data_IF_414133436274
#
_entry.id   IF_414133436274
#
_cell.length_a   1.000
_cell.length_b   1.000
_cell.length_c   1.000
_cell.angle_alpha   90.00
_cell.angle_beta   90.00
_cell.angle_gamma   90.00
#
_symmetry.space_group_name_H-M   'P 1'
#
loop_
_entity.id
_entity.type
_entity.pdbx_description
1 polymer ?
#
# COMPACT_ATOMS: atom_id res chain seq x y z
N UNK A 1 2.58 -48.82 -33.84
CA UNK A 1 1.30 -50.00 -33.06
C UNK A 1 1.00 -49.49 -32.05
N UNK A 2 -0.01 -49.55 -31.62
CA UNK A 2 -1.18 -49.05 -30.33
C UNK A 2 -1.26 -48.37 -29.09
N UNK A 3 -1.76 -47.39 -29.61
CA UNK A 3 -3.24 -47.59 -28.70
C UNK A 3 -3.19 -47.55 -27.33
N UNK A 4 -3.73 -46.51 -26.50
CA UNK A 4 -5.13 -47.00 -26.22
C UNK A 4 -5.25 -45.21 -25.17
N UNK A 5 -6.07 -44.31 -25.73
CA UNK A 5 -7.24 -44.44 -25.36
C UNK A 5 -8.06 -43.99 -23.87
N UNK A 6 -8.23 -42.40 -23.89
CA UNK A 6 -9.37 -42.82 -23.30
C UNK A 6 -9.76 -42.13 -21.82
N UNK A 7 -9.95 -41.78 -21.25
CA UNK A 7 -10.78 -41.49 -20.36
C UNK A 7 -11.43 -40.11 -20.05
N UNK A 8 -12.46 -40.01 -21.18
CA UNK A 8 -13.62 -38.44 -20.64
C UNK A 8 -14.03 -38.94 -19.90
N UNK A 9 -13.61 -38.05 -18.52
CA UNK A 9 -14.83 -38.03 -17.43
C UNK A 9 -15.03 -36.74 -17.50
N UNK A 10 -15.85 -36.79 -17.80
CA UNK A 10 -17.11 -35.29 -18.03
C UNK A 10 -18.05 -35.46 -16.47
N UNK A 11 -17.57 -35.12 -15.33
CA UNK A 11 -18.91 -34.76 -14.13
C UNK A 11 -19.20 -33.42 -14.63
N UNK A 12 -20.73 -33.52 -14.67
CA UNK A 12 -21.34 -32.66 -14.71
C UNK A 12 -22.32 -32.75 -13.07
N UNK A 13 -21.96 -31.95 -12.51
CA UNK A 13 -22.10 -31.46 -10.96
C UNK A 13 -23.23 -30.27 -10.76
N UNK A 14 -24.23 -30.59 -10.99
CA UNK A 14 -25.32 -29.92 -11.01
C UNK A 14 -26.13 -29.90 -10.11
N UNK A 15 -25.61 -28.69 -9.17
CA UNK A 15 -26.34 -27.96 -7.69
C UNK A 15 -27.23 -27.40 -7.77
N UNK A 16 -28.42 -27.42 -8.25
CA UNK A 16 -29.99 -26.74 -8.24
C UNK A 16 -30.00 -26.78 -6.64
N UNK A 17 -30.21 -25.68 -5.93
CA UNK A 17 -31.14 -25.29 -4.89
C UNK A 17 -30.97 -24.40 -3.87
N UNK A 18 -31.90 -23.63 -3.25
CA UNK A 18 -32.17 -22.64 -2.44
C UNK A 18 -32.56 -21.66 -2.50
N UNK A 19 -33.21 -20.87 -3.44
CA UNK A 19 -33.70 -19.97 -3.35
C UNK A 19 -35.03 -19.83 -1.84
N UNK A 20 -34.84 -19.73 -0.53
CA UNK A 20 -35.59 -18.94 -0.05
C UNK A 20 -36.00 -17.65 0.52
N UNK A 21 -37.09 -17.36 -0.08
CA UNK A 21 -37.94 -16.22 0.32
C UNK A 21 -37.94 -15.99 1.49
N UNK A 22 -37.79 -15.48 2.53
CA UNK A 22 -38.14 -14.94 3.74
C UNK A 22 -38.25 -13.73 4.33
N UNK A 23 -39.79 -13.37 3.73
CA UNK A 23 -40.94 -13.00 4.42
C UNK A 23 -40.26 -11.55 5.82
N UNK A 24 -41.05 -10.53 4.78
CA UNK A 24 -42.00 -9.04 5.23
C UNK A 24 -41.64 -9.53 6.47
N UNK A 25 -41.52 -8.81 7.98
CA UNK A 25 -41.91 -7.91 8.62
C UNK A 25 -41.80 -6.32 9.16
N UNK A 26 -42.55 -5.94 8.50
CA UNK A 26 -43.36 -4.75 8.41
C UNK A 26 -43.53 -4.14 10.36
N UNK A 27 -42.51 -3.74 10.99
CA UNK A 27 -43.28 -3.17 12.32
C UNK A 27 -42.83 -1.68 12.39
N UNK A 28 -43.98 -0.83 11.99
CA UNK A 28 -44.52 0.72 11.73
C UNK A 28 -44.69 0.60 13.73
N UNK A 29 -44.21 1.16 14.41
CA UNK A 29 -44.37 2.14 15.51
C UNK A 29 -43.89 3.53 15.36
N UNK A 30 -45.08 4.38 15.57
CA UNK A 30 -44.38 5.94 15.72
C UNK A 30 -44.20 5.71 16.81
N UNK A 31 -42.88 6.75 17.14
CA UNK A 31 -43.16 7.36 18.44
C UNK A 31 -42.72 8.62 17.99
N UNK A 32 -43.36 9.73 18.45
CA UNK A 32 -42.73 11.20 18.03
C UNK A 32 -42.18 11.24 19.51
N UNK A 33 -40.74 11.92 19.58
CA UNK A 33 -40.26 12.63 20.87
C UNK A 33 -39.42 13.78 20.07
N UNK A 34 -39.66 14.55 20.07
CA UNK A 34 -39.18 15.97 19.38
C UNK A 34 -38.41 16.29 20.88
N UNK A 35 -37.18 16.19 20.98
CA UNK A 35 -35.90 16.96 22.19
C UNK A 35 -35.42 17.35 21.31
N UNK A 36 -35.54 18.99 21.37
CA UNK A 36 -34.67 20.08 20.71
C UNK A 36 -33.53 20.41 21.95
N UNK A 37 -32.12 19.60 21.23
CA UNK A 37 -31.37 20.05 22.06
C UNK A 37 -30.71 20.46 21.37
N UNK A 38 -30.59 21.84 21.97
CA UNK A 38 -29.70 23.14 20.98
C UNK A 38 -27.83 22.97 21.35
N UNK A 39 -27.54 22.73 20.86
CA UNK A 39 -25.80 22.27 20.91
C UNK A 39 -24.89 23.26 20.72
N UNK A 40 -24.93 24.02 21.66
CA UNK A 40 -23.94 25.26 21.58
C UNK A 40 -22.50 24.50 20.77
N UNK A 41 -22.27 25.26 19.63
CA UNK A 41 -21.56 24.89 19.03
C UNK A 41 -19.85 26.26 18.86
N UNK A 42 -19.16 25.37 20.06
CA UNK A 42 -17.92 25.96 20.66
C UNK A 42 -17.05 25.87 18.99
N UNK A 43 -17.10 26.86 18.66
CA UNK A 43 -16.22 26.96 17.22
C UNK A 43 -14.39 26.87 17.88
N UNK A 44 -14.19 25.59 17.90
CA UNK A 44 -12.81 25.74 18.08
C UNK A 44 -11.83 25.94 16.50
N UNK A 45 -11.70 27.23 17.16
CA UNK A 45 -10.90 27.61 15.74
C UNK A 45 -9.35 27.29 15.93
N UNK A 46 -9.17 25.75 15.38
CA UNK A 46 -7.91 25.42 15.79
C UNK A 46 -6.58 26.29 14.57
N UNK A 47 -6.04 27.04 15.22
CA UNK A 47 -4.39 27.12 14.17
C UNK A 47 -4.11 25.89 14.02
N UNK A 48 -4.37 25.55 12.74
CA UNK A 48 -2.92 24.64 12.16
C UNK A 48 -2.06 25.18 11.61
N UNK A 49 -0.68 25.19 12.42
CA UNK A 49 0.23 25.26 12.10
C UNK A 49 0.43 24.57 10.42
N UNK A 50 0.13 24.84 9.81
CA UNK A 50 0.39 23.92 8.15
C UNK A 50 2.57 23.55 8.54
N UNK A 51 2.33 22.49 8.83
CA UNK A 51 3.35 21.42 8.82
C UNK A 51 3.67 21.44 7.62
N UNK A 52 5.15 22.18 7.12
CA UNK A 52 5.24 21.56 5.80
C UNK A 52 5.72 20.14 5.50
N UNK A 53 4.55 19.66 4.51
CA UNK A 53 4.13 18.19 4.87
C UNK A 53 4.50 18.66 3.14
N UNK A 54 5.80 17.91 3.09
CA UNK A 54 6.66 17.22 1.16
C UNK A 54 5.23 16.95 0.59
N UNK A 55 4.51 17.08 -0.32
CA UNK A 55 3.40 17.07 -1.38
C UNK A 55 3.17 15.80 -1.33
N UNK A 56 1.81 15.32 -0.99
CA UNK A 56 1.44 13.83 -1.45
C UNK A 56 1.26 13.21 -2.39
N UNK A 57 1.66 14.37 -3.24
CA UNK A 57 1.56 13.53 -4.56
C UNK A 57 2.96 12.60 -5.28
N UNK A 58 3.97 12.97 -4.16
CA UNK A 58 5.48 12.00 -4.90
C UNK A 58 5.27 10.52 -4.03
N UNK A 59 4.11 10.63 -3.23
CA UNK A 59 4.16 8.93 -2.47
C UNK A 59 3.26 7.78 -2.85
N UNK A 60 2.51 7.54 -4.03
CA UNK A 60 1.94 7.18 -4.34
C UNK A 60 2.65 5.51 -5.19
N UNK A 61 2.74 4.55 -4.47
CA UNK A 61 3.29 4.08 -4.97
C UNK A 61 4.30 3.54 -4.05
N UNK A 62 5.14 3.95 -2.91
CA UNK A 62 6.65 3.68 -2.64
C UNK A 62 5.88 2.98 -1.08
N UNK A 63 7.06 2.56 -0.83
CA UNK A 63 7.45 2.04 0.37
C UNK A 63 8.06 1.90 1.31
N UNK A 64 7.76 1.81 2.54
CA UNK A 64 9.20 2.48 3.85
C UNK A 64 10.08 0.87 4.20
N UNK A 65 11.10 1.37 4.49
CA UNK A 65 12.00 0.48 4.94
C UNK A 65 12.84 0.94 5.76
N UNK A 66 13.71 0.43 6.22
CA UNK A 66 15.34 0.51 6.35
C UNK A 66 16.09 -0.62 5.97
N UNK A 67 17.43 0.13 5.49
CA UNK A 67 18.32 -0.69 4.63
C UNK A 67 19.50 -1.16 6.14
N UNK A 68 19.12 -2.51 5.53
CA UNK A 68 20.10 -3.70 6.41
C UNK A 68 21.34 -4.52 5.97
N UNK A 69 21.65 -4.27 4.59
CA UNK A 69 22.73 -4.17 4.14
C UNK A 69 22.72 -3.70 3.01
N UNK A 70 23.75 -3.30 2.01
CA UNK A 70 24.59 -2.73 0.73
C UNK A 70 25.16 -3.65 -0.26
N UNK A 71 24.89 -3.86 -1.19
CA UNK A 71 25.68 -4.30 -1.99
C UNK A 71 26.17 -3.60 -3.60
N UNK A 72 27.07 -3.86 -4.24
CA UNK A 72 27.45 -3.20 -5.57
C UNK A 72 26.14 -3.20 -5.95
N UNK A 73 25.17 -3.83 -6.64
CA UNK A 73 23.82 -3.73 -7.09
C UNK A 73 22.55 -4.10 -6.45
N UNK A 74 22.84 -4.32 -5.33
CA UNK A 74 21.65 -4.23 -4.49
C UNK A 74 21.74 -4.18 -3.54
N UNK A 75 20.53 -3.76 -2.88
CA UNK A 75 19.77 -3.10 -1.68
C UNK A 75 18.98 -4.38 -0.70
N UNK A 76 19.26 -4.62 0.82
CA UNK A 76 18.15 -5.08 1.90
C UNK A 76 18.09 -3.98 2.70
N UNK A 77 16.38 -4.14 2.32
CA UNK A 77 15.88 -2.90 2.69
C UNK A 77 14.45 -3.84 3.79
N UNK A 78 14.61 -3.89 5.25
CA UNK A 78 13.59 -4.59 6.01
C UNK A 78 14.18 -6.36 6.03
N UNK A 79 15.26 -6.91 5.51
CA UNK A 79 15.95 -8.14 5.09
C UNK A 79 15.54 -8.55 3.72
N UNK A 80 15.06 -7.82 2.93
CA UNK A 80 14.83 -8.29 1.71
C UNK A 80 15.19 -7.45 0.32
N UNK A 81 15.56 -8.67 -0.24
CA UNK A 81 16.65 -7.86 -1.54
C UNK A 81 16.26 -7.26 -2.23
N UNK A 82 16.84 -6.31 -2.81
CA UNK A 82 16.09 -5.28 -4.28
C UNK A 82 17.27 -5.05 -5.44
N UNK A 83 17.50 -5.09 -6.24
CA UNK A 83 18.59 -4.75 -7.02
C UNK A 83 17.87 -3.13 -7.20
N UNK A 84 18.77 -2.38 -7.93
CA UNK A 84 18.56 -1.24 -8.60
C UNK A 84 18.98 -1.55 -9.84
N UNK A 85 17.78 -0.21 -10.45
CA UNK A 85 17.93 0.15 -12.14
C UNK A 85 19.44 0.89 -12.40
N UNK A 86 19.45 0.89 -13.67
CA UNK A 86 21.02 1.29 -13.68
C UNK A 86 21.19 2.68 -13.77
N UNK A 87 19.60 4.03 -14.08
CA UNK A 87 19.39 5.00 -14.02
C UNK A 87 18.67 5.35 -12.85
N UNK A 88 18.71 4.26 -11.84
CA UNK A 88 17.73 4.75 -10.47
C UNK A 88 18.25 6.11 -9.59
N UNK A 89 16.70 6.85 -9.77
CA UNK A 89 16.88 8.24 -8.43
C UNK A 89 17.38 7.94 -7.62
N UNK A 90 18.00 8.34 -7.05
CA UNK A 90 18.20 8.30 -5.17
C UNK A 90 18.27 10.14 -4.38
N UNK A 91 17.12 9.82 -3.88
CA UNK A 91 17.19 11.39 -3.16
C UNK A 91 17.27 11.87 -1.94
N UNK A 92 17.76 12.45 -1.33
CA UNK A 92 17.61 12.93 0.60
C UNK A 92 16.20 13.54 0.60
N UNK A 93 16.02 13.56 2.38
CA UNK A 93 15.37 14.31 2.70
C UNK A 93 14.66 15.64 2.48
N UNK A 94 15.76 16.06 1.40
CA UNK A 94 15.59 17.27 1.03
C UNK A 94 14.83 17.38 -0.68
N UNK A 95 15.10 16.93 -1.14
CA UNK A 95 14.91 16.01 -2.60
C UNK A 95 16.40 16.27 -3.68
N UNK A 96 17.44 16.76 -2.87
CA UNK A 96 18.45 16.99 -3.55
C UNK A 96 19.39 15.22 -3.82
N UNK A 97 19.98 14.68 -4.80
CA UNK A 97 20.21 13.99 -5.48
C UNK A 97 21.35 13.23 -4.29
N UNK A 98 20.94 12.09 -4.22
CA UNK A 98 22.16 11.23 -3.43
C UNK A 98 23.21 10.38 -3.68
N UNK A 99 24.62 10.41 -3.63
CA UNK A 99 25.22 9.90 -4.27
C UNK A 99 24.69 8.51 -3.71
N UNK A 100 24.92 7.40 -4.29
CA UNK A 100 24.78 6.11 -3.51
C UNK A 100 25.76 5.43 -2.69
N UNK A 101 27.27 6.28 -2.79
CA UNK A 101 28.51 5.87 -1.86
C UNK A 101 28.30 6.28 -0.69
N UNK A 102 27.33 7.49 -0.58
CA UNK A 102 26.78 8.04 0.73
C UNK A 102 25.69 7.34 1.75
N UNK A 103 25.28 5.83 0.88
CA UNK A 103 23.75 5.28 1.74
C UNK A 103 24.69 4.33 3.17
N UNK A 104 24.22 4.30 4.19
CA UNK A 104 24.70 3.75 5.35
C UNK A 104 23.58 2.91 5.22
N UNK A 105 23.96 1.56 6.36
CA UNK A 105 23.32 0.93 6.70
C UNK A 105 22.29 1.31 7.72
N UNK A 106 21.27 1.15 8.40
CA UNK A 106 20.07 1.84 9.04
C UNK A 106 19.21 3.16 8.46
N UNK A 107 19.84 3.68 6.97
CA UNK A 107 18.93 4.41 6.85
C UNK A 107 17.79 4.38 6.71
N UNK A 108 16.87 5.08 7.10
CA UNK A 108 15.09 4.66 6.72
C UNK A 108 15.37 4.93 5.10
N UNK A 109 14.76 4.85 4.71
CA UNK A 109 14.20 4.90 2.86
C UNK A 109 12.30 4.80 2.86
N UNK A 110 12.20 6.05 1.72
CA UNK A 110 11.46 5.62 0.89
C UNK A 110 11.64 4.76 -0.74
N UNK A 111 10.92 4.00 -1.19
CA UNK A 111 11.30 3.43 -2.34
C UNK A 111 10.36 3.13 -2.95
N UNK A 112 10.45 3.26 -4.56
CA UNK A 112 9.35 2.71 -5.50
C UNK A 112 9.68 1.59 -6.21
N UNK A 113 9.40 0.48 -6.73
CA UNK A 113 9.58 -0.72 -7.56
C UNK A 113 8.93 -0.39 -8.52
N UNK A 114 9.75 -1.18 -9.75
CA UNK A 114 9.21 -0.75 -11.32
C UNK A 114 8.42 -1.85 -10.89
N UNK A 115 7.03 -1.78 -11.86
CA UNK A 115 5.73 -2.34 -12.04
C UNK A 115 6.13 -3.73 -13.08
N UNK A 116 7.27 -3.87 -13.46
CA UNK A 116 7.94 -5.23 -14.45
C UNK A 116 8.52 -5.53 -13.79
N UNK A 117 9.60 -5.64 -12.53
CA UNK A 117 10.14 -6.10 -11.80
C UNK A 117 9.57 -5.71 -10.55
N UNK A 118 9.03 -6.63 -9.59
CA UNK A 118 8.16 -5.94 -8.33
C UNK A 118 9.68 -6.22 -6.88
N UNK A 119 11.03 -6.45 -7.82
CA UNK A 119 12.01 -6.56 -6.43
C UNK A 119 13.31 -5.21 -7.22
N UNK A 120 12.78 -4.72 -8.40
CA UNK A 120 13.52 -3.15 -8.66
C UNK A 120 13.24 -1.93 -8.28
N UNK A 121 14.34 -1.50 -7.88
CA UNK A 121 14.13 0.08 -7.26
C UNK A 121 14.71 0.81 -8.67
N UNK A 122 13.21 1.80 -8.71
CA UNK A 122 13.97 2.95 -10.06
C UNK A 122 13.81 3.99 -9.11
N UNK A 123 13.25 4.61 -7.57
CA UNK A 123 13.70 5.45 -7.31
C UNK A 123 13.50 5.26 -5.74
N UNK A 124 14.02 6.12 -4.95
CA UNK A 124 14.53 6.04 -3.58
C UNK A 124 14.38 7.73 -2.97
N UNK A 125 14.09 7.85 -2.01
CA UNK A 125 14.12 8.93 -1.06
C UNK A 125 14.95 8.34 0.16
N UNK A 126 16.08 8.57 0.45
CA UNK A 126 16.98 8.18 2.00
C UNK A 126 16.74 9.26 3.02
N UNK A 127 16.74 8.92 4.00
CA UNK A 127 17.00 9.52 5.29
C UNK A 127 17.83 9.27 6.01
N UNK A 128 18.90 9.94 6.43
CA UNK A 128 20.36 9.42 6.43
C UNK A 128 20.30 9.84 8.31
N UNK A 129 20.95 8.82 9.37
CA UNK A 129 21.16 9.15 10.54
C UNK A 129 21.93 9.88 11.00
N UNK A 130 21.20 10.96 11.56
CA UNK A 130 21.70 12.16 12.50
C UNK A 130 23.07 11.44 13.58
#
# INVERSE_FOLDING_TARGET
MMDDARTEEKRKGLHRGGQRSGRRRLFVRAGITVLAVTVLSVVNVGVTIADDQPLPSMTIGYQNGAITAIYEKTLDINRRTYGLVPDVVMLDEYGRMLDPARLVVTAEVKFHVTKEQSNMIDKMIVTLPR
#
